data_IF_480577020022
#
_entry.id   IF_480577020022
#
_cell.length_a   1.000
_cell.length_b   1.000
_cell.length_c   1.000
_cell.angle_alpha   90.00
_cell.angle_beta   90.00
_cell.angle_gamma   90.00
#
_symmetry.space_group_name_H-M   'P 1'
#
loop_
_entity.id
_entity.type
_entity.pdbx_description
1 polymer ?
#
# COMPACT_ATOMS: atom_id res chain seq x y z
N UNK A 1 39.11 -15.73 -40.29
CA UNK A 1 37.82 -16.48 -39.52
C UNK A 1 38.84 -16.83 -38.46
N UNK A 2 38.13 -16.61 -36.88
CA UNK A 2 38.11 -17.36 -36.09
C UNK A 2 36.48 -16.94 -35.46
N UNK A 3 35.30 -17.64 -35.11
CA UNK A 3 34.58 -18.11 -34.42
C UNK A 3 34.62 -17.93 -33.16
N UNK A 4 34.03 -16.93 -32.18
CA UNK A 4 34.44 -16.85 -30.94
C UNK A 4 32.73 -17.08 -30.48
N UNK A 5 32.68 -17.76 -30.02
CA UNK A 5 31.22 -18.69 -29.39
C UNK A 5 31.22 -17.38 -27.89
N UNK A 6 30.51 -16.80 -27.97
CA UNK A 6 30.29 -16.39 -26.65
C UNK A 6 28.94 -17.05 -26.11
N UNK A 7 29.67 -17.77 -24.65
CA UNK A 7 28.78 -18.62 -24.06
C UNK A 7 28.13 -17.39 -23.03
N UNK A 8 27.16 -16.94 -23.42
CA UNK A 8 26.36 -16.37 -22.74
C UNK A 8 25.73 -16.83 -21.24
N UNK A 9 26.39 -16.10 -20.19
CA UNK A 9 26.17 -17.01 -19.08
C UNK A 9 24.96 -15.80 -18.74
N UNK A 10 23.53 -16.84 -18.97
CA UNK A 10 22.26 -16.23 -18.53
C UNK A 10 22.43 -15.68 -17.22
N UNK A 11 22.14 -14.83 -16.93
CA UNK A 11 21.81 -14.08 -15.51
C UNK A 11 20.90 -14.89 -14.77
N UNK A 12 21.00 -15.78 -13.79
CA UNK A 12 20.63 -16.18 -12.90
C UNK A 12 19.64 -15.44 -12.04
N UNK A 13 18.94 -14.68 -12.38
CA UNK A 13 18.01 -13.99 -11.40
C UNK A 13 17.88 -15.04 -10.32
N UNK A 14 18.58 -15.53 -9.11
CA UNK A 14 18.16 -15.82 -7.60
C UNK A 14 17.31 -14.60 -7.38
N UNK A 15 16.11 -15.31 -7.68
CA UNK A 15 14.44 -15.13 -6.90
C UNK A 15 15.42 -15.60 -5.45
N UNK A 16 15.73 -14.01 -4.43
CA UNK A 16 15.38 -14.86 -3.18
C UNK A 16 14.05 -14.68 -2.97
N UNK A 17 13.60 -16.01 -2.81
CA UNK A 17 12.27 -16.39 -2.15
C UNK A 17 12.92 -16.31 -0.98
N UNK A 18 11.44 -15.02 -0.74
CA UNK A 18 11.33 -14.76 0.73
C UNK A 18 10.48 -16.53 1.41
N UNK A 19 10.96 -16.63 2.19
CA UNK A 19 10.11 -17.70 2.92
C UNK A 19 8.59 -17.57 2.95
N UNK A 20 8.09 -18.85 1.87
CA UNK A 20 6.42 -18.61 2.00
C UNK A 20 5.52 -18.42 3.16
N UNK A 21 5.07 -17.20 3.13
CA UNK A 21 4.27 -16.65 4.26
C UNK A 21 3.42 -17.43 5.19
N UNK A 22 3.85 -18.39 6.00
CA UNK A 22 2.29 -19.12 6.57
C UNK A 22 1.35 -18.55 7.10
N UNK A 23 0.26 -18.50 5.82
CA UNK A 23 -1.45 -17.25 6.42
C UNK A 23 -1.43 -17.99 8.07
N UNK A 24 -1.51 -19.57 8.40
CA UNK A 24 -1.94 -19.51 9.51
C UNK A 24 -0.63 -19.06 10.52
N UNK A 25 0.43 -18.72 10.20
CA UNK A 25 1.32 -18.00 12.06
C UNK A 25 1.40 -16.71 11.88
N UNK A 26 0.39 -15.67 10.94
CA UNK A 26 -0.02 -14.57 11.76
C UNK A 26 -0.77 -14.57 12.39
N UNK A 27 -0.27 -13.90 14.06
CA UNK A 27 -1.69 -13.87 14.64
C UNK A 27 -2.54 -13.16 14.85
N UNK A 28 -3.61 -13.16 14.87
CA UNK A 28 -4.53 -12.32 14.98
C UNK A 28 -5.48 -11.97 14.00
N UNK A 29 -5.22 -13.28 12.92
CA UNK A 29 -6.28 -13.30 11.31
C UNK A 29 -7.34 -13.91 11.54
N UNK A 30 -8.45 -13.04 11.53
CA UNK A 30 -9.79 -14.03 11.50
C UNK A 30 -9.77 -14.52 10.15
N UNK A 31 -10.98 -16.03 10.11
CA UNK A 31 -11.23 -16.37 9.32
C UNK A 31 -11.44 -15.86 7.95
N UNK A 32 -11.95 -14.93 7.66
CA UNK A 32 -11.86 -14.30 6.61
C UNK A 32 -10.77 -13.65 5.88
N UNK A 33 -10.03 -13.12 6.72
CA UNK A 33 -8.62 -12.69 6.55
C UNK A 33 -7.92 -13.82 5.89
N UNK A 34 -8.03 -14.95 6.21
CA UNK A 34 -6.85 -16.15 6.56
C UNK A 34 -7.25 -16.52 4.85
N UNK A 35 -8.42 -16.51 4.73
CA UNK A 35 -9.03 -17.01 3.33
C UNK A 35 -8.17 -15.64 2.11
N UNK A 36 -8.37 -14.10 2.56
CA UNK A 36 -7.63 -13.30 1.72
C UNK A 36 -6.33 -13.09 1.64
N UNK A 37 -5.20 -13.69 2.69
CA UNK A 37 -4.12 -13.89 2.73
C UNK A 37 -3.54 -15.04 1.64
N UNK A 38 -4.53 -16.34 1.82
CA UNK A 38 -4.13 -17.53 1.32
C UNK A 38 -4.12 -17.30 -0.28
N UNK A 39 -5.23 -16.52 -0.52
CA UNK A 39 -5.19 -16.05 -2.47
C UNK A 39 -4.50 -14.79 -2.62
N UNK A 40 -3.73 -13.72 -1.54
CA UNK A 40 -3.19 -12.58 -1.75
C UNK A 40 -1.74 -12.81 -1.09
N UNK A 41 -1.43 -14.30 -1.17
CA UNK A 41 -0.11 -14.34 -0.16
C UNK A 41 1.31 -13.41 -0.98
N UNK A 42 1.25 -13.27 -1.99
CA UNK A 42 2.37 -12.48 -2.47
C UNK A 42 2.59 -10.96 -2.28
N UNK A 43 1.59 -10.67 -1.66
CA UNK A 43 1.08 -8.98 -1.15
C UNK A 43 1.18 -8.78 0.07
N UNK A 44 0.99 -10.05 0.89
CA UNK A 44 0.85 -10.19 2.10
C UNK A 44 2.26 -9.66 3.02
N UNK A 45 3.41 -9.30 2.57
CA UNK A 45 4.21 -8.67 3.00
C UNK A 45 4.13 -7.32 3.25
N UNK A 46 3.72 -6.27 2.17
CA UNK A 46 2.83 -5.33 1.70
C UNK A 46 2.12 -4.68 2.59
N UNK A 47 1.06 -5.63 3.18
CA UNK A 47 -0.32 -5.21 3.80
C UNK A 47 0.98 -5.26 5.30
N UNK A 48 1.27 -6.23 5.46
CA UNK A 48 1.92 -6.17 7.00
C UNK A 48 2.64 -4.75 7.34
N UNK A 49 3.23 -4.65 6.31
CA UNK A 49 4.27 -3.21 6.62
C UNK A 49 3.87 -2.05 6.06
N UNK A 50 2.51 -1.99 5.05
CA UNK A 50 1.53 -0.86 5.63
C UNK A 50 0.83 -0.81 6.94
N UNK A 51 0.47 -1.75 7.57
CA UNK A 51 0.47 -1.74 9.03
C UNK A 51 1.02 -0.57 9.97
N UNK A 52 2.29 -1.16 9.42
CA UNK A 52 3.18 -0.86 10.38
C UNK A 52 3.69 0.89 9.85
N UNK A 53 3.73 1.31 8.82
CA UNK A 53 3.91 2.37 8.86
C UNK A 53 2.92 3.90 8.83
N UNK A 54 1.74 2.99 9.24
CA UNK A 54 0.16 3.19 9.78
C UNK A 54 0.49 3.68 10.98
N UNK A 55 1.26 2.53 11.84
CA UNK A 55 1.24 3.12 13.24
C UNK A 55 2.64 3.96 13.77
N UNK A 56 3.52 4.33 12.97
CA UNK A 56 4.44 4.87 13.01
C UNK A 56 4.23 6.33 12.67
N UNK A 57 3.38 6.48 11.85
CA UNK A 57 2.77 7.82 11.60
C UNK A 57 1.90 8.04 12.55
N UNK A 58 0.92 7.43 13.25
CA UNK A 58 0.44 7.70 14.55
C UNK A 58 0.93 7.85 15.89
N UNK A 59 1.94 7.32 15.62
CA UNK A 59 2.98 7.68 16.86
C UNK A 59 3.99 9.13 16.61
N UNK A 60 4.40 9.68 15.19
CA UNK A 60 4.59 10.32 15.03
C UNK A 60 4.15 11.74 15.12
N UNK A 61 2.63 11.68 14.35
CA UNK A 61 1.52 12.77 14.60
C UNK A 61 0.93 13.30 16.30
N UNK A 62 1.07 12.40 17.05
CA UNK A 62 0.86 12.68 18.56
C UNK A 62 1.87 12.30 19.14
N UNK A 63 2.98 12.61 18.90
CA UNK A 63 4.53 12.45 19.86
C UNK A 63 4.26 13.69 21.02
N UNK A 64 3.73 14.53 20.95
CA UNK A 64 3.75 15.46 22.03
C UNK A 64 2.51 15.43 22.70
N UNK A 65 1.22 14.07 22.54
CA UNK A 65 0.32 14.47 22.93
C UNK A 65 -0.01 13.64 24.34
N UNK A 66 -0.67 13.46 25.14
CA UNK A 66 -1.12 12.74 26.42
C UNK A 66 -1.19 10.96 26.24
N UNK A 67 -2.03 10.74 24.85
CA UNK A 67 -2.30 9.54 24.19
C UNK A 67 -0.91 9.39 22.76
N UNK A 68 -0.22 9.02 22.72
CA UNK A 68 0.77 8.81 22.20
C UNK A 68 1.10 7.80 20.81
N UNK A 69 -0.18 7.06 20.69
CA UNK A 69 0.16 5.69 19.93
C UNK A 69 0.50 4.58 20.36
N UNK A 70 1.85 5.01 21.26
CA UNK A 70 2.22 3.72 21.54
C UNK A 70 1.79 2.63 22.58
N UNK A 71 0.22 2.62 22.80
CA UNK A 71 -0.26 1.71 23.51
C UNK A 71 -0.75 0.62 22.15
N UNK A 72 -0.35 0.81 21.16
CA UNK A 72 -1.09 0.28 19.45
C UNK A 72 0.07 -0.49 19.36
N UNK A 73 0.14 -1.97 18.95
CA UNK A 73 0.84 -2.68 18.70
C UNK A 73 0.79 -2.71 16.73
N UNK A 74 2.06 -2.34 16.55
CA UNK A 74 2.10 -2.85 15.02
C UNK A 74 2.18 -3.87 14.14
N UNK A 75 1.47 -5.09 15.05
CA UNK A 75 0.44 -6.35 14.21
C UNK A 75 -0.55 -6.05 13.40
N UNK A 76 -0.65 -6.91 12.46
CA UNK A 76 -2.21 -7.29 11.73
C UNK A 76 -3.54 -7.69 13.10
N UNK A 77 -3.25 -7.81 14.03
CA UNK A 77 -4.13 -7.93 14.91
C UNK A 77 -4.96 -6.44 15.51
N UNK A 78 -4.15 -4.97 14.61
CA UNK A 78 -4.98 -4.18 15.06
C UNK A 78 -6.10 -3.43 14.43
N UNK A 79 -6.91 -4.47 13.68
CA UNK A 79 -8.19 -4.07 13.18
C UNK A 79 -9.07 -5.07 13.98
N UNK A 80 -8.74 -4.92 15.24
CA UNK A 80 -9.04 -5.67 16.10
C UNK A 80 -9.85 -5.20 17.58
N UNK A 81 -10.14 -6.03 18.54
CA UNK A 81 -10.65 -5.01 19.89
C UNK A 81 -9.43 -4.51 20.30
N UNK A 82 -8.31 -4.53 19.87
CA UNK A 82 -7.00 -4.00 20.56
C UNK A 82 -7.18 -2.44 21.45
N UNK A 83 -8.65 -1.46 20.78
CA UNK A 83 -9.18 -0.51 20.77
C UNK A 83 -10.35 -0.44 21.19
N UNK A 84 -10.53 -1.71 22.40
CA UNK A 84 -12.30 -1.52 23.07
C UNK A 84 -12.89 -0.43 22.82
N UNK A 85 -12.57 0.78 23.07
CA UNK A 85 -13.80 2.04 23.54
C UNK A 85 -13.77 2.60 22.16
N UNK A 86 -14.64 3.13 21.57
CA UNK A 86 -15.07 3.60 20.27
C UNK A 86 -14.68 5.52 20.96
N UNK A 87 -13.53 5.38 20.85
CA UNK A 87 -12.96 7.00 20.64
C UNK A 87 -12.16 7.78 19.52
N UNK A 88 -12.04 9.22 19.54
CA UNK A 88 -11.52 9.99 18.14
C UNK A 88 -10.08 9.69 17.84
N UNK A 89 -9.55 8.47 19.31
CA UNK A 89 -7.66 8.54 18.54
C UNK A 89 -8.06 6.95 17.58
N UNK A 90 -8.99 6.02 18.50
CA UNK A 90 -9.11 4.84 17.83
C UNK A 90 -10.05 5.23 16.20
N UNK A 91 -10.62 6.09 16.15
CA UNK A 91 -10.92 6.52 14.84
C UNK A 91 -9.93 6.69 13.64
N UNK A 92 -8.64 7.28 13.98
CA UNK A 92 -7.84 8.10 13.67
C UNK A 92 -6.87 6.78 13.31
N UNK A 93 -6.30 5.49 14.50
CA UNK A 93 -5.96 4.38 14.49
C UNK A 93 -6.17 3.56 12.91
N UNK A 94 -7.98 3.55 13.11
CA UNK A 94 -8.45 3.09 11.52
C UNK A 94 -8.30 3.22 10.45
N UNK A 95 -8.72 5.05 10.16
CA UNK A 95 -8.17 5.28 9.27
C UNK A 95 -6.25 5.49 8.71
N UNK A 96 -5.66 5.44 9.42
CA UNK A 96 -4.28 5.75 9.30
C UNK A 96 -3.48 4.48 9.17
N UNK A 97 -4.22 3.02 9.45
CA UNK A 97 -4.09 1.84 9.48
C UNK A 97 -4.15 1.55 8.11
N UNK A 98 -5.68 1.88 7.79
CA UNK A 98 -6.13 1.40 6.06
C UNK A 98 -5.25 1.67 5.21
N UNK A 99 -5.00 3.46 5.50
CA UNK A 99 -4.38 3.98 4.74
C UNK A 99 -2.90 3.39 4.13
N UNK A 100 -2.40 3.15 5.24
CA UNK A 100 -1.05 2.86 5.20
C UNK A 100 -1.07 1.08 4.47
N UNK A 101 -1.78 0.59 4.60
CA UNK A 101 -2.13 -0.69 4.04
C UNK A 101 -2.33 -0.50 2.25
N UNK A 102 -3.12 0.74 2.55
CA UNK A 102 -3.55 1.22 0.78
C UNK A 102 -1.90 1.60 0.14
N UNK A 103 -1.76 2.54 0.72
CA UNK A 103 0.08 3.01 0.35
C UNK A 103 0.98 2.15 -0.08
N UNK A 104 1.21 1.11 1.22
CA UNK A 104 2.33 0.30 1.37
C UNK A 104 1.81 -0.81 -0.15
N UNK A 105 0.98 -1.42 -0.28
CA UNK A 105 0.23 -2.02 -1.39
C UNK A 105 0.44 -1.46 -3.00
N UNK A 106 0.12 -0.42 -2.58
CA UNK A 106 -0.04 0.47 -4.20
C UNK A 106 1.53 0.60 -4.55
N UNK A 107 2.25 1.09 -3.32
CA UNK A 107 3.89 1.34 -4.06
C UNK A 107 4.64 0.33 -4.00
N UNK A 108 4.91 -1.18 -3.39
CA UNK A 108 4.96 -2.53 -3.90
C UNK A 108 5.19 -3.04 -5.27
N UNK A 109 3.48 -2.55 -5.45
CA UNK A 109 3.28 -2.90 -6.92
C UNK A 109 3.55 -2.66 -8.02
N UNK A 110 4.03 -0.60 -8.11
CA UNK A 110 4.68 0.30 -8.96
C UNK A 110 5.83 -0.15 -8.58
N UNK A 111 6.66 -0.82 -7.50
CA UNK A 111 7.86 -1.17 -7.72
C UNK A 111 8.14 -2.72 -8.20
N UNK A 112 7.15 -3.43 -8.67
CA UNK A 112 7.70 -4.88 -9.08
C UNK A 112 7.16 -5.77 -8.30
N UNK A 113 7.09 -5.64 -7.12
CA UNK A 113 7.11 -6.74 -6.06
C UNK A 113 6.27 -7.96 -6.48
N UNK A 114 5.45 -8.40 -6.83
CA UNK A 114 4.12 -9.07 -6.90
C UNK A 114 3.85 -9.31 -8.33
N UNK A 115 3.61 -10.21 -8.28
CA UNK A 115 3.23 -10.93 -10.46
C UNK A 115 1.86 -10.51 -10.14
N UNK A 116 0.52 -10.77 -8.98
CA UNK A 116 -0.88 -10.35 -9.25
C UNK A 116 -0.75 -8.82 -9.62
N UNK A 117 -0.08 -7.89 -9.50
CA UNK A 117 -0.45 -6.31 -9.91
C UNK A 117 0.60 -5.69 -10.55
N UNK A 118 0.61 -4.42 -10.11
CA UNK A 118 1.92 -3.45 -11.19
C UNK A 118 1.27 -2.00 -11.43
N UNK A 119 2.28 -1.41 -12.28
CA UNK A 119 1.75 -0.06 -12.83
C UNK A 119 0.01 0.42 -13.53
N UNK A 120 -0.65 1.50 -13.32
CA UNK A 120 -1.97 1.38 -13.62
C UNK A 120 -1.52 1.85 -15.21
N UNK A 121 -2.71 0.48 -15.86
CA UNK A 121 -2.85 0.22 -17.15
C UNK A 121 -4.07 1.19 -18.38
N UNK A 122 -4.69 1.78 -16.94
CA UNK A 122 -5.82 2.65 -17.32
C UNK A 122 -5.79 3.67 -18.56
N UNK A 123 -6.70 3.61 -19.57
CA UNK A 123 -6.23 4.91 -20.60
C UNK A 123 -6.47 6.24 -20.12
N UNK A 124 -5.16 6.51 -19.58
CA UNK A 124 -5.33 8.16 -19.12
C UNK A 124 -5.56 8.98 -20.63
N UNK A 125 -6.40 9.86 -19.86
CA UNK A 125 -6.53 11.06 -20.91
C UNK A 125 -5.55 11.68 -21.92
N UNK A 126 -5.70 12.27 -22.72
CA UNK A 126 -4.77 13.27 -23.83
C UNK A 126 -3.76 14.13 -22.31
N UNK A 127 -2.34 14.18 -22.97
CA UNK A 127 -1.76 14.65 -21.89
C UNK A 127 -1.86 16.01 -21.69
N UNK A 128 -1.55 16.61 -20.56
CA UNK A 128 -1.40 18.30 -20.85
C UNK A 128 -0.43 18.75 -21.68
N UNK A 129 -0.32 20.58 -21.61
CA UNK A 129 0.35 21.00 -22.29
C UNK A 129 1.72 20.90 -21.71
N UNK A 130 3.05 20.48 -22.74
CA UNK A 130 4.23 20.33 -22.76
C UNK A 130 4.83 18.92 -21.75
N UNK A 131 4.03 18.09 -21.70
CA UNK A 131 4.23 16.92 -21.73
C UNK A 131 3.67 15.61 -21.64
N UNK A 132 4.39 14.39 -21.94
CA UNK A 132 3.78 13.06 -22.26
C UNK A 132 3.42 12.21 -20.93
N UNK A 133 2.74 11.20 -20.79
CA UNK A 133 2.37 10.26 -20.26
C UNK A 133 3.50 8.92 -20.49
N UNK A 134 3.85 8.77 -19.13
CA UNK A 134 4.80 7.69 -19.27
C UNK A 134 5.26 7.10 -17.78
N UNK A 135 6.33 6.18 -17.82
CA UNK A 135 7.04 6.06 -16.24
C UNK A 135 5.61 4.52 -15.99
N UNK A 136 5.72 4.56 -14.36
CA UNK A 136 4.78 3.90 -13.43
C UNK A 136 3.79 4.73 -13.35
N UNK A 137 2.77 4.95 -13.56
CA UNK A 137 1.43 5.27 -12.73
C UNK A 137 1.22 3.88 -11.58
N UNK A 138 0.97 4.80 -10.72
CA UNK A 138 0.97 3.79 -9.61
C UNK A 138 -0.85 3.45 -9.52
N UNK A 139 -1.13 2.30 -9.06
CA UNK A 139 -2.58 1.99 -9.11
C UNK A 139 -3.03 2.11 -7.45
N UNK A 140 -3.46 2.88 -7.26
CA UNK A 140 -3.99 3.23 -5.84
C UNK A 140 -5.35 2.30 -5.67
N UNK A 141 -6.14 2.36 -6.56
CA UNK A 141 -7.57 1.56 -6.61
C UNK A 141 -7.25 0.15 -6.60
N UNK A 142 -6.07 -0.61 -6.70
CA UNK A 142 -5.68 -2.04 -6.14
C UNK A 142 -5.54 -1.86 -4.77
N UNK A 143 -4.19 -0.71 -3.98
CA UNK A 143 -4.39 -0.80 -2.97
C UNK A 143 -5.63 -0.64 -2.22
N UNK A 144 -5.70 0.25 -2.29
CA UNK A 144 -7.57 1.09 -1.66
C UNK A 144 -8.65 -0.69 -1.71
N UNK A 145 -8.72 -1.12 -2.85
CA UNK A 145 -9.33 -2.54 -2.72
C UNK A 145 -8.73 -3.50 -1.73
N UNK A 146 -7.30 -3.73 -1.97
CA UNK A 146 -6.55 -4.78 -0.85
C UNK A 146 -7.08 -4.13 0.53
N UNK A 147 -6.49 -3.03 0.85
CA UNK A 147 -6.94 -2.55 2.06
C UNK A 147 -8.13 -2.61 2.73
N UNK A 148 -9.32 -2.57 1.68
CA UNK A 148 -10.61 -3.09 2.23
C UNK A 148 -10.90 -4.42 2.81
N UNK A 149 -10.75 -5.49 1.51
CA UNK A 149 -11.10 -6.33 1.69
C UNK A 149 -10.22 -7.13 2.89
N UNK A 150 -9.39 -6.43 3.23
CA UNK A 150 -8.32 -7.13 4.37
C UNK A 150 -8.60 -6.38 5.83
N UNK A 151 -9.01 -4.96 5.78
CA UNK A 151 -9.50 -3.98 7.46
C UNK A 151 -10.95 -4.66 7.50
N UNK A 152 -11.78 -4.75 6.57
CA UNK A 152 -12.80 -4.46 6.75
C UNK A 152 -13.73 -5.72 7.21
N UNK A 153 -12.60 -7.14 6.76
CA UNK A 153 -12.99 -8.40 6.90
C UNK A 153 -13.66 -8.30 8.33
N UNK A 154 -13.24 -8.02 9.39
CA UNK A 154 -13.58 -8.35 10.89
C UNK A 154 -14.52 -7.28 11.12
N UNK A 155 -14.91 -6.13 10.19
CA UNK A 155 -16.29 -5.43 10.53
C UNK A 155 -17.39 -5.67 9.70
N UNK A 156 -17.97 -6.95 10.32
CA UNK A 156 -19.28 -7.82 9.40
C UNK A 156 -20.00 -7.72 10.56
N UNK A 157 -20.56 -6.97 11.59
CA UNK A 157 -21.19 -6.92 12.80
C UNK A 157 -22.19 -6.03 12.03
N UNK A 158 -23.36 -6.56 12.28
CA UNK A 158 -24.58 -5.20 12.27
C UNK A 158 -24.25 -4.49 13.70
N UNK A 159 -23.31 -4.01 14.12
CA UNK A 159 -22.98 -2.77 15.14
C UNK A 159 -22.96 -2.20 15.16
N UNK A 160 -23.31 -0.78 16.05
CA UNK A 160 -22.72 1.05 15.13
C UNK A 160 -21.08 0.78 15.44
N UNK A 161 -20.13 -0.23 16.37
CA UNK A 161 -18.84 -0.01 16.28
C UNK A 161 -18.10 -0.44 14.84
N UNK A 162 -18.51 -1.61 14.03
CA UNK A 162 -18.01 -1.59 13.30
C UNK A 162 -18.73 -0.87 11.81
N UNK A 163 -19.81 -0.37 12.04
CA UNK A 163 -19.81 0.89 11.36
C UNK A 163 -19.05 1.99 11.34
N UNK A 164 -18.66 2.34 12.46
CA UNK A 164 -17.77 3.41 12.59
C UNK A 164 -16.45 3.08 12.05
N UNK A 165 -15.55 1.79 12.32
CA UNK A 165 -14.85 1.24 12.00
C UNK A 165 -14.19 1.29 10.46
N UNK A 166 -15.96 0.65 9.56
CA UNK A 166 -15.81 1.23 7.93
C UNK A 166 -15.80 2.45 7.59
N UNK A 167 -16.18 3.29 8.27
CA UNK A 167 -16.53 4.40 8.03
C UNK A 167 -15.08 5.15 8.06
N UNK A 168 -14.77 5.08 9.16
CA UNK A 168 -12.65 5.26 9.41
C UNK A 168 -12.16 4.85 8.83
N UNK A 169 -12.00 3.34 8.66
CA UNK A 169 -11.15 2.65 7.17
C UNK A 169 -11.56 3.35 6.05
N UNK A 170 -12.45 3.78 5.37
CA UNK A 170 -12.81 4.47 3.95
C UNK A 170 -12.12 5.82 3.88
N UNK A 171 -11.99 6.06 5.05
CA UNK A 171 -11.72 7.87 4.97
C UNK A 171 -10.60 7.89 5.03
N UNK A 172 -9.37 6.98 5.58
CA UNK A 172 -8.51 6.65 5.36
C UNK A 172 -8.06 6.19 3.82
N UNK A 173 -8.52 5.03 3.87
CA UNK A 173 -8.35 4.78 2.20
C UNK A 173 -8.74 5.98 0.85
N UNK A 174 -9.66 6.92 1.26
CA UNK A 174 -10.14 7.89 0.32
C UNK A 174 -8.92 8.81 0.67
N UNK A 175 -8.39 9.10 1.81
CA UNK A 175 -6.98 10.59 1.76
C UNK A 175 -6.08 9.87 0.62
N UNK A 176 -5.77 8.59 1.05
CA UNK A 176 -4.50 8.44 -0.29
C UNK A 176 -5.24 8.79 -1.63
N UNK A 177 -5.86 8.21 -2.17
CA UNK A 177 -7.28 8.80 -3.32
C UNK A 177 -6.62 10.08 -3.61
N UNK A 178 -7.31 10.89 -2.65
CA UNK A 178 -7.47 12.45 -3.10
C UNK A 178 -5.70 12.92 -3.49
N UNK A 179 -4.89 12.23 -2.50
CA UNK A 179 -3.83 12.94 -2.83
C UNK A 179 -2.92 12.68 -3.81
N UNK A 180 -2.91 11.75 -4.49
CA UNK A 180 -2.54 11.37 -5.90
C UNK A 180 -2.34 12.49 -6.52
N UNK A 181 -0.94 12.81 -7.34
CA UNK A 181 -0.59 13.80 -7.85
C UNK A 181 0.39 13.92 -8.74
N UNK A 182 0.35 14.16 -10.07
CA UNK A 182 1.29 14.45 -11.15
C UNK A 182 2.47 14.63 -10.87
N UNK A 183 3.70 13.52 -10.94
CA UNK A 183 4.76 13.38 -10.87
C UNK A 183 5.62 13.18 -12.02
N UNK A 184 6.30 14.38 -12.32
CA UNK A 184 6.84 14.64 -13.73
C UNK A 184 8.69 14.34 -13.70
N UNK A 185 9.17 13.78 -14.72
CA UNK A 185 10.88 13.60 -14.97
C UNK A 185 11.10 14.40 -16.31
N UNK A 186 12.15 15.37 -16.36
CA UNK A 186 12.69 16.25 -16.88
C UNK A 186 14.21 15.31 -17.88
N UNK A 187 13.76 15.37 -19.09
CA UNK A 187 14.49 14.90 -19.87
C UNK A 187 15.45 15.77 -21.01
N UNK A 188 15.24 16.95 -20.82
CA UNK A 188 16.00 17.93 -21.85
C UNK A 188 17.34 17.96 -21.84
N UNK A 189 18.32 18.76 -22.72
CA UNK A 189 19.56 18.91 -22.63
C UNK A 189 19.76 19.64 -21.19
N UNK A 190 20.83 19.53 -20.40
CA UNK A 190 21.06 19.80 -18.70
C UNK A 190 20.11 19.80 -18.10
N UNK A 191 18.97 19.08 -17.88
CA UNK A 191 18.35 18.58 -17.25
C UNK A 191 17.03 19.95 -17.49
N UNK A 192 17.14 20.38 -18.86
CA UNK A 192 15.66 21.06 -19.03
C UNK A 192 14.69 20.16 -19.59
N UNK A 193 13.66 21.40 -18.85
CA UNK A 193 12.17 20.69 -18.90
C UNK A 193 11.06 20.67 -19.77
N UNK A 194 12.12 21.10 -20.89
CA UNK A 194 11.37 21.25 -22.64
C UNK A 194 10.29 19.90 -23.22
N UNK A 195 11.05 19.07 -22.86
CA UNK A 195 10.35 17.60 -22.74
C UNK A 195 10.07 16.79 -21.25
N UNK A 196 9.69 16.51 -20.97
CA UNK A 196 9.34 16.14 -19.61
C UNK A 196 8.08 15.05 -19.58
N UNK A 197 8.33 13.62 -18.58
CA UNK A 197 7.72 12.87 -18.79
C UNK A 197 6.16 12.73 -17.39
N UNK A 198 5.46 12.37 -17.37
CA UNK A 198 4.43 12.54 -15.95
C UNK A 198 3.73 11.28 -15.38
N UNK A 199 3.69 10.84 -14.60
CA UNK A 199 2.64 9.73 -13.90
C UNK A 199 2.19 9.87 -12.87
N UNK A 200 0.71 9.31 -12.29
CA UNK A 200 0.35 9.42 -10.85
C UNK A 200 1.10 8.89 -10.52
N UNK A 201 1.94 9.29 -8.94
CA UNK A 201 2.50 8.98 -7.81
C UNK A 201 1.79 9.41 -6.21
N UNK A 202 1.87 8.71 -5.35
CA UNK A 202 1.61 8.72 -4.67
C UNK A 202 2.23 9.78 -3.50
N UNK A 203 2.08 10.67 -2.61
CA UNK A 203 2.91 11.77 -1.79
C UNK A 203 4.35 10.64 -0.67
N UNK A 204 4.61 11.41 0.06
CA UNK A 204 5.33 10.75 1.50
C UNK A 204 4.32 10.81 2.11
N UNK A 205 4.49 9.40 2.84
CA UNK A 205 3.20 9.16 4.12
C UNK A 205 3.21 10.15 5.04
#
# INVERSE_FOLDING_TARGET
YPIWWSLAIGHQYSSLGTQPILCGSIPGLVPKQLRFCRNYVEIMPSVAEGVKIGIQECQHQFRGRRWNCTTVNDNLAIFGPVLDKATRESAFVHAIASAGVAFAVTRSCAEGSATICGCDTRHKGPPGEGWKWGGCSEDVEFGSMVSREFADARENRPDARSAMNRHNNEAGRTSIIDHMHLKCKCHGLSGSCEVKTCWWSQPDF
#
